data_IF_305266524553
#
_entry.id   IF_305266524553
#
_cell.length_a   1.000
_cell.length_b   1.000
_cell.length_c   1.000
_cell.angle_alpha   90.00
_cell.angle_beta   90.00
_cell.angle_gamma   90.00
#
_symmetry.space_group_name_H-M   'P 1'
#
loop_
_entity.id
_entity.type
_entity.pdbx_description
1 polymer ?
#
# COMPACT_ATOMS: atom_id res chain seq x y z
N UNK A 1 -11.81 5.23 1.14
CA UNK A 1 -11.16 5.97 2.17
C UNK A 1 -10.64 7.04 1.99
N UNK A 2 -10.91 8.27 2.49
CA UNK A 2 -10.58 9.52 2.43
C UNK A 2 -8.82 9.48 2.44
N UNK A 3 -8.38 10.49 1.16
CA UNK A 3 -6.79 10.25 0.54
C UNK A 3 -5.96 10.90 2.07
N UNK A 4 -6.64 11.89 2.83
CA UNK A 4 -6.46 11.88 4.27
C UNK A 4 -5.89 10.93 5.03
N UNK A 5 -6.97 10.22 5.38
CA UNK A 5 -6.90 8.95 5.82
C UNK A 5 -5.83 8.08 5.62
N UNK A 6 -5.82 7.44 4.56
CA UNK A 6 -4.56 7.02 3.78
C UNK A 6 -3.44 7.12 4.04
N UNK A 7 -3.11 8.52 3.57
CA UNK A 7 -1.77 9.16 3.71
C UNK A 7 -1.21 8.81 5.47
N UNK A 8 -2.22 9.71 6.52
CA UNK A 8 -2.02 8.88 8.27
C UNK A 8 -1.69 7.46 7.72
N UNK A 9 -2.49 6.92 7.34
CA UNK A 9 -1.90 5.27 8.02
C UNK A 9 -0.68 4.63 7.01
N UNK A 10 -0.66 4.97 5.94
CA UNK A 10 0.48 4.52 5.37
C UNK A 10 2.26 5.37 6.21
N UNK A 11 1.60 6.66 6.56
CA UNK A 11 2.92 7.09 7.47
C UNK A 11 2.93 6.78 8.66
N UNK A 12 2.22 5.88 9.23
CA UNK A 12 2.19 5.94 10.77
C UNK A 12 2.90 4.43 10.69
N UNK A 13 2.51 3.43 9.53
CA UNK A 13 3.04 2.30 9.39
C UNK A 13 4.30 1.99 8.88
N UNK A 14 4.85 3.25 8.19
CA UNK A 14 6.44 3.36 7.91
C UNK A 14 7.05 3.86 8.77
N UNK A 15 6.30 4.95 10.03
CA UNK A 15 7.17 5.24 11.41
C UNK A 15 7.34 4.31 12.32
N UNK A 16 6.13 3.21 12.08
CA UNK A 16 6.30 2.46 13.26
C UNK A 16 7.42 1.04 12.68
N UNK A 17 7.65 1.38 11.39
CA UNK A 17 8.65 0.26 10.64
C UNK A 17 10.05 0.88 11.01
N UNK A 18 10.07 2.26 10.45
CA UNK A 18 11.07 2.91 10.84
C UNK A 18 11.73 2.84 12.38
N UNK A 19 11.16 2.90 13.44
CA UNK A 19 10.91 2.79 15.20
C UNK A 19 11.63 0.92 15.24
N UNK A 20 10.74 0.17 14.60
CA UNK A 20 10.89 -1.36 14.49
C UNK A 20 12.84 -2.10 13.74
N UNK A 21 12.58 -1.27 13.00
CA UNK A 21 14.37 -1.37 11.93
C UNK A 21 15.02 -0.79 12.75
N UNK A 22 14.97 0.27 13.77
CA UNK A 22 16.27 0.61 14.55
C UNK A 22 15.71 -0.14 15.36
N UNK A 23 15.11 -0.63 16.45
CA UNK A 23 15.20 -1.71 17.33
C UNK A 23 15.93 -2.92 17.20
N UNK A 24 15.63 -3.63 15.58
CA UNK A 24 16.57 -4.77 15.24
C UNK A 24 17.56 -4.49 14.91
N UNK A 25 18.22 -3.10 14.35
CA UNK A 25 19.88 -3.00 14.08
C UNK A 25 20.39 -2.54 15.54
N UNK A 26 20.05 -2.25 16.56
CA UNK A 26 20.42 -1.76 17.93
C UNK A 26 20.73 -3.71 18.24
N UNK A 27 19.65 -4.52 18.26
CA UNK A 27 19.93 -5.94 18.96
C UNK A 27 20.73 -6.54 17.86
N UNK A 28 20.75 -6.67 16.55
CA UNK A 28 21.80 -7.06 15.80
C UNK A 28 23.38 -6.38 15.99
N UNK A 29 23.46 -5.43 16.33
CA UNK A 29 24.50 -4.57 16.57
C UNK A 29 25.16 -5.35 18.15
N UNK A 30 24.19 -5.52 19.50
CA UNK A 30 24.75 -5.71 20.12
C UNK A 30 24.93 -7.46 20.14
N UNK A 31 24.21 -8.33 19.85
CA UNK A 31 24.31 -9.21 19.40
C UNK A 31 25.76 -9.72 18.91
N UNK A 32 26.17 -8.86 17.59
CA UNK A 32 26.94 -9.32 16.83
C UNK A 32 28.26 -8.55 17.30
N UNK A 33 28.64 -7.76 18.35
CA UNK A 33 29.49 -7.28 18.58
C UNK A 33 29.70 -7.38 19.92
N UNK A 34 30.33 -8.77 20.42
CA UNK A 34 30.98 -8.87 21.59
C UNK A 34 32.23 -8.46 21.71
N UNK A 35 32.57 -7.27 22.00
CA UNK A 35 33.56 -6.56 22.34
C UNK A 35 33.75 -5.33 21.52
N UNK A 36 32.74 -4.50 20.92
CA UNK A 36 32.99 -3.16 20.75
C UNK A 36 33.25 -2.28 21.78
N UNK A 37 34.53 -2.02 21.85
CA UNK A 37 34.59 -0.91 22.57
C UNK A 37 34.79 0.61 21.66
N UNK A 38 34.05 0.80 22.15
CA UNK A 38 34.05 2.49 21.47
C UNK A 38 34.94 3.00 21.22
N UNK A 39 35.46 3.41 20.32
CA UNK A 39 36.78 4.10 19.95
C UNK A 39 37.12 5.62 20.96
N UNK A 40 38.07 5.33 22.19
CA UNK A 40 38.17 6.17 23.08
C UNK A 40 38.50 7.38 22.57
N UNK A 41 38.54 7.77 20.89
CA UNK A 41 39.37 8.80 20.11
C UNK A 41 37.78 10.25 19.55
N UNK A 42 36.73 9.50 20.08
CA UNK A 42 35.27 10.19 19.62
C UNK A 42 35.47 10.86 20.66
N UNK A 43 34.79 12.24 20.83
CA UNK A 43 34.37 13.51 21.49
C UNK A 43 32.85 13.12 21.49
N UNK A 44 32.22 12.85 22.88
CA UNK A 44 30.67 12.95 23.28
C UNK A 44 29.87 13.65 22.40
N UNK A 45 30.40 15.00 22.01
CA UNK A 45 29.76 15.86 20.59
C UNK A 45 29.73 15.40 19.31
N UNK A 46 30.94 14.69 18.89
CA UNK A 46 30.96 14.13 17.43
C UNK A 46 30.45 12.85 17.68
N UNK A 47 30.14 12.20 18.51
CA UNK A 47 29.23 10.87 18.77
C UNK A 47 27.97 11.26 18.41
N UNK A 48 27.25 12.01 19.14
CA UNK A 48 26.09 12.30 19.56
C UNK A 48 25.82 13.28 18.11
N UNK A 49 26.46 14.38 17.48
CA UNK A 49 26.22 14.78 15.87
C UNK A 49 26.04 13.70 14.75
N UNK A 50 26.73 12.59 14.48
CA UNK A 50 26.93 11.83 14.23
C UNK A 50 26.51 10.83 14.07
N UNK A 51 25.40 10.01 15.67
CA UNK A 51 24.20 9.85 15.56
C UNK A 51 23.06 10.48 14.88
N UNK A 52 22.79 11.35 15.63
CA UNK A 52 21.63 12.27 15.44
C UNK A 52 21.52 12.44 13.79
N UNK A 53 22.67 12.89 12.69
CA UNK A 53 22.54 12.92 11.77
C UNK A 53 22.11 11.60 11.22
N UNK A 54 22.94 10.25 11.55
CA UNK A 54 21.98 8.91 11.20
C UNK A 54 20.89 8.61 11.11
N UNK A 55 20.01 9.14 12.37
CA UNK A 55 18.74 8.81 12.32
C UNK A 55 18.03 10.10 11.86
N UNK A 56 18.70 11.10 12.14
CA UNK A 56 17.58 12.42 10.78
C UNK A 56 17.61 11.83 9.30
N UNK A 57 18.71 11.24 8.58
CA UNK A 57 18.87 10.62 7.62
C UNK A 57 18.14 9.17 7.19
N UNK A 58 18.14 8.03 8.34
CA UNK A 58 17.41 7.17 8.36
C UNK A 58 15.58 7.37 8.33
N UNK A 59 15.44 8.83 9.23
CA UNK A 59 14.26 8.41 9.19
C UNK A 59 13.66 9.49 7.59
N UNK A 60 14.20 9.98 6.88
CA UNK A 60 14.07 10.84 6.04
C UNK A 60 14.03 9.85 4.82
N UNK A 61 14.71 9.25 4.86
CA UNK A 61 14.50 7.70 3.79
C UNK A 61 13.35 7.16 3.89
N UNK A 62 12.88 6.64 5.39
CA UNK A 62 11.80 5.76 5.91
C UNK A 62 10.86 6.84 5.35
N UNK A 63 10.52 8.10 5.87
CA UNK A 63 9.61 9.11 5.31
C UNK A 63 9.12 8.98 3.98
N UNK A 64 10.25 9.21 3.10
CA UNK A 64 10.42 8.79 1.39
C UNK A 64 9.79 7.79 1.05
N UNK A 65 10.33 6.40 1.68
CA UNK A 65 9.75 5.27 1.23
C UNK A 65 8.05 5.20 1.50
N UNK A 66 7.58 5.85 2.47
CA UNK A 66 6.50 6.03 2.84
C UNK A 66 5.60 6.58 1.67
N UNK A 67 6.57 8.17 1.43
CA UNK A 67 5.70 8.76 0.56
C UNK A 67 5.48 7.89 -0.94
N UNK A 68 6.17 7.65 -1.10
CA UNK A 68 6.19 6.36 -2.32
C UNK A 68 5.04 5.37 -2.52
N UNK A 69 5.00 4.58 -1.41
CA UNK A 69 3.95 3.91 -0.72
C UNK A 69 2.79 4.44 -0.72
N UNK A 70 2.19 5.60 -0.30
CA UNK A 70 1.10 6.14 -0.24
C UNK A 70 0.57 6.67 -2.41
N UNK A 71 1.70 7.08 -2.68
CA UNK A 71 1.43 7.36 -4.38
C UNK A 71 0.96 6.32 -4.87
N UNK A 72 1.75 5.35 -4.91
CA UNK A 72 1.68 4.42 -6.00
C UNK A 72 0.64 3.28 -5.53
N UNK A 73 0.06 3.61 -3.87
CA UNK A 73 -1.45 3.14 -3.65
C UNK A 73 -2.49 3.61 -3.82
N UNK A 74 -2.75 4.96 -4.55
CA UNK A 74 -3.91 5.92 -4.65
C UNK A 74 -4.82 5.00 -5.82
N UNK A 75 -5.86 4.86 -5.28
CA UNK A 75 -6.69 4.23 -6.46
C UNK A 75 -6.82 4.95 -8.14
N UNK A 76 -6.97 4.71 -8.79
CA UNK A 76 -7.10 4.96 -10.12
C UNK A 76 -8.45 4.69 -10.42
N UNK A 77 -9.26 5.61 -11.18
CA UNK A 77 -10.76 5.22 -12.22
C UNK A 77 -10.21 4.97 -13.41
N UNK A 78 -11.37 3.98 -14.09
CA UNK A 78 -10.90 4.05 -15.60
C UNK A 78 -12.68 3.32 -15.62
N UNK A 79 -12.61 3.35 -16.67
CA UNK A 79 -13.94 2.96 -17.28
C UNK A 79 -14.09 2.00 -18.49
N UNK A 80 -14.95 0.93 -18.38
CA UNK A 80 -15.36 -0.17 -19.18
C UNK A 80 -16.29 -0.31 -19.93
N UNK A 81 -16.55 -0.91 -21.01
CA UNK A 81 -17.67 -0.51 -21.39
C UNK A 81 -18.39 -2.05 -21.19
N UNK A 82 -20.20 -1.99 -21.03
CA UNK A 82 -20.30 -3.37 -21.19
C UNK A 82 -22.06 -3.70 -21.70
N UNK A 83 -22.14 -4.79 -22.63
CA UNK A 83 -23.35 -4.87 -23.44
C UNK A 83 -24.26 -5.04 -22.62
N UNK A 84 -24.00 -6.51 -21.68
CA UNK A 84 -25.06 -7.03 -20.71
C UNK A 84 -24.69 -6.85 -19.53
N UNK A 85 -25.25 -6.14 -18.47
CA UNK A 85 -25.19 -6.07 -16.80
C UNK A 85 -24.56 -7.20 -15.92
N UNK A 86 -25.43 -8.10 -16.32
CA UNK A 86 -25.00 -9.45 -15.47
C UNK A 86 -24.13 -10.47 -15.91
N UNK A 87 -23.47 -10.83 -16.77
CA UNK A 87 -22.39 -10.99 -17.84
C UNK A 87 -21.17 -9.81 -17.18
N UNK A 88 -21.62 -8.91 -17.30
CA UNK A 88 -20.42 -7.30 -16.75
C UNK A 88 -19.72 -7.85 -14.98
N UNK A 89 -20.96 -7.71 -13.98
CA UNK A 89 -21.13 -8.72 -13.24
C UNK A 89 -20.11 -9.53 -12.71
N UNK A 90 -20.76 -10.84 -13.54
CA UNK A 90 -19.84 -11.63 -13.57
C UNK A 90 -18.70 -12.14 -13.63
N UNK A 91 -17.87 -11.56 -14.35
CA UNK A 91 -16.55 -11.18 -15.19
C UNK A 91 -15.98 -10.09 -13.89
N UNK A 92 -16.24 -9.42 -13.47
CA UNK A 92 -15.79 -8.30 -12.68
C UNK A 92 -15.59 -9.43 -11.14
N UNK A 93 -16.70 -10.25 -10.58
CA UNK A 93 -16.47 -11.27 -9.88
C UNK A 93 -15.22 -12.06 -9.80
N UNK A 94 -15.13 -12.92 -10.88
CA UNK A 94 -14.32 -13.54 -11.79
C UNK A 94 -12.19 -12.61 -11.39
N UNK A 95 -12.89 -11.30 -12.21
CA UNK A 95 -11.14 -10.74 -12.08
C UNK A 95 -11.18 -10.51 -10.78
N UNK A 96 -11.96 -10.11 -9.87
CA UNK A 96 -11.69 -9.63 -8.53
C UNK A 96 -10.93 -11.08 -7.77
N UNK A 97 -12.02 -12.08 -7.60
CA UNK A 97 -10.98 -13.14 -7.27
C UNK A 97 -9.51 -13.84 -7.53
N UNK A 98 -9.04 -13.49 -8.76
CA UNK A 98 -8.29 -13.65 -9.49
C UNK A 98 -6.97 -12.82 -8.93
N UNK A 99 -7.43 -11.58 -8.25
CA UNK A 99 -6.74 -10.93 -7.25
C UNK A 99 -6.65 -11.07 -5.68
N UNK A 100 -7.66 -12.03 -5.71
CA UNK A 100 -7.74 -12.38 -3.64
C UNK A 100 -8.63 -11.43 -3.63
N UNK A 101 -9.01 -10.31 -4.05
CA UNK A 101 -10.58 -9.83 -3.56
C UNK A 101 -11.76 -10.56 -3.39
N UNK A 102 -12.27 -10.43 -2.20
CA UNK A 102 -13.78 -11.04 -2.30
C UNK A 102 -14.65 -9.66 -2.24
N UNK A 103 -15.64 -10.35 -2.95
CA UNK A 103 -16.95 -9.43 -2.78
C UNK A 103 -17.66 -9.17 -1.85
N UNK A 104 -17.96 -7.86 -1.12
CA UNK A 104 -18.59 -7.57 0.28
C UNK A 104 -20.09 -7.41 -0.14
N UNK A 105 -20.68 -6.92 -1.01
CA UNK A 105 -22.13 -6.74 -1.12
C UNK A 105 -22.46 -5.65 -2.88
N UNK A 106 -23.53 -5.56 -2.74
CA UNK A 106 -23.84 -4.93 -3.86
C UNK A 106 -24.97 -3.96 -3.25
N UNK A 107 -24.84 -2.77 -4.09
CA UNK A 107 -25.43 -1.45 -3.14
C UNK A 107 -26.67 -1.22 -4.31
N UNK A 108 -27.45 -1.10 -4.97
CA UNK A 108 -28.25 -0.63 -6.03
C UNK A 108 -27.06 -0.91 -7.40
N UNK A 109 -26.44 0.04 -7.87
CA UNK A 109 -25.44 0.34 -8.88
C UNK A 109 -23.84 0.06 -8.45
N UNK A 110 -24.11 0.21 -7.09
CA UNK A 110 -22.58 0.09 -6.59
C UNK A 110 -21.65 -1.72 -6.06
N UNK A 111 -21.56 -2.08 -6.53
CA UNK A 111 -20.51 -3.13 -6.67
C UNK A 111 -19.01 -2.55 -5.65
N UNK A 112 -19.14 -3.62 -4.01
CA UNK A 112 -17.68 -3.78 -3.46
C UNK A 112 -17.33 -4.59 -3.52
N UNK A 113 -16.12 -4.56 -3.57
CA UNK A 113 -14.51 -5.60 -2.85
C UNK A 113 -13.95 -5.57 -1.83
N UNK A 114 -13.65 -6.23 -1.11
CA UNK A 114 -12.60 -6.07 0.03
C UNK A 114 -11.39 -6.66 -0.58
N UNK A 115 -10.05 -6.09 -0.33
CA UNK A 115 -8.88 -7.11 -0.26
C UNK A 115 -8.73 -7.75 0.87
N UNK A 116 -7.94 -8.60 0.72
CA UNK A 116 -7.17 -10.07 1.65
C UNK A 116 -6.56 -9.10 3.36
N UNK A 117 -6.92 -9.94 3.83
CA UNK A 117 -6.91 -9.60 5.04
C UNK A 117 -5.10 -8.84 5.83
N UNK A 118 -4.35 -9.99 5.02
CA UNK A 118 -3.11 -9.66 4.82
C UNK A 118 -2.48 -7.86 4.03
N UNK A 119 -3.13 -7.15 3.28
CA UNK A 119 -3.16 -6.73 2.75
C UNK A 119 -3.55 -5.14 3.53
N UNK A 120 -2.77 -4.56 4.51
CA UNK A 120 -3.40 -3.59 5.19
C UNK A 120 -3.22 -2.69 4.89
N UNK A 121 -2.73 -2.11 3.47
CA UNK A 121 -2.69 -0.79 2.72
C UNK A 121 -3.68 -0.85 1.17
N UNK A 122 -4.21 -1.80 1.07
CA UNK A 122 -4.38 -1.88 -0.04
C UNK A 122 -6.13 -0.99 0.37
N UNK A 123 -6.66 -0.64 -0.47
CA UNK A 123 -7.89 -0.34 -0.88
C UNK A 123 -8.42 -1.40 -1.62
N UNK A 124 -9.88 -0.72 -1.26
CA UNK A 124 -11.08 -1.60 -1.84
C UNK A 124 -11.58 -1.46 -3.29
N UNK A 125 -12.02 -2.26 -4.08
CA UNK A 125 -12.36 -1.92 -5.59
C UNK A 125 -13.46 -1.67 -5.32
N UNK A 126 -13.75 -0.50 -5.78
CA UNK A 126 -15.09 0.03 -6.37
C UNK A 126 -16.14 0.01 -7.66
N UNK A 127 -17.06 -0.45 -8.03
CA UNK A 127 -17.56 -0.30 -9.07
C UNK A 127 -18.63 0.14 -9.52
N UNK A 128 -18.94 1.16 -9.88
CA UNK A 128 -20.54 2.29 -10.04
C UNK A 128 -20.56 1.43 -11.74
N UNK A 129 -22.25 0.92 -11.73
CA UNK A 129 -22.27 0.20 -13.11
C UNK A 129 -23.48 1.47 -13.33
N UNK A 130 -22.99 2.23 -14.75
CA UNK A 130 -24.23 2.71 -15.26
C UNK A 130 -24.82 1.87 -16.52
N UNK A 131 -25.34 2.49 -17.36
CA UNK A 131 -26.32 2.00 -18.41
C UNK A 131 -26.08 0.94 -19.61
N UNK A 132 -24.32 1.15 -19.79
CA UNK A 132 -23.49 0.66 -20.79
C UNK A 132 -22.22 0.61 -20.60
N UNK A 133 -21.52 1.16 -19.04
CA UNK A 133 -20.55 1.20 -18.71
C UNK A 133 -20.33 1.29 -17.76
N UNK A 134 -19.02 0.71 -16.90
CA UNK A 134 -18.70 0.72 -15.60
C UNK A 134 -17.69 1.72 -15.21
N UNK A 135 -17.66 2.50 -14.20
CA UNK A 135 -16.67 3.20 -13.49
C UNK A 135 -16.14 2.07 -12.40
N UNK A 136 -14.72 1.54 -13.02
CA UNK A 136 -14.10 0.80 -12.13
C UNK A 136 -12.98 1.62 -11.13
N UNK A 137 -13.15 1.89 -9.74
CA UNK A 137 -11.73 2.17 -9.08
C UNK A 137 -11.04 1.51 -7.92
N UNK A 138 -9.62 1.21 -8.91
CA UNK A 138 -8.99 -0.28 -8.15
C UNK A 138 -7.34 0.59 -7.98
N UNK A 139 -6.86 -0.05 -6.63
CA UNK A 139 -5.52 0.31 -6.85
C UNK A 139 -4.63 0.09 -7.70
N UNK A 140 -3.76 1.14 -8.51
CA UNK A 140 -2.70 1.20 -9.41
C UNK A 140 -2.27 0.14 -9.60
N UNK A 141 -1.32 -0.74 -8.97
CA UNK A 141 -1.07 -2.09 -9.22
C UNK A 141 -1.75 -2.97 -9.69
N UNK A 142 -3.32 -3.14 -9.72
CA UNK A 142 -4.18 -3.84 -9.71
C UNK A 142 -4.52 -3.59 -11.58
N UNK A 143 -4.73 -1.84 -11.60
CA UNK A 143 -5.62 -1.72 -12.39
C UNK A 143 -4.99 -2.35 -14.05
N UNK A 144 -3.65 -2.72 -14.55
CA UNK A 144 -3.56 -3.57 -15.86
C UNK A 144 -4.39 -4.63 -15.50
N UNK A 145 -4.37 -5.55 -14.46
CA UNK A 145 -4.68 -6.95 -14.42
C UNK A 145 -5.77 -6.88 -13.94
N UNK A 146 -6.59 -6.07 -13.97
CA UNK A 146 -8.33 -6.22 -13.85
C UNK A 146 -8.58 -5.17 -15.00
N UNK A 147 -8.00 -4.82 -16.00
CA UNK A 147 -8.36 -3.88 -17.43
C UNK A 147 -8.03 -5.47 -18.13
N UNK A 148 -7.20 -6.31 -18.35
CA UNK A 148 -6.90 -7.18 -19.23
C UNK A 148 -8.16 -7.82 -18.63
N UNK A 149 -8.00 -8.29 -18.10
CA UNK A 149 -9.34 -10.17 -17.89
C UNK A 149 -10.66 -9.13 -17.86
N UNK A 150 -10.83 -7.89 -18.09
CA UNK A 150 -12.05 -7.36 -18.39
C UNK A 150 -12.11 -7.31 -20.00
N UNK A 151 -11.32 -7.71 -20.34
CA UNK A 151 -11.19 -7.11 -22.04
C UNK A 151 -11.21 -8.55 -22.90
N UNK A 152 -10.31 -9.85 -21.25
CA UNK A 152 -10.03 -10.92 -22.05
C UNK A 152 -11.92 -11.40 -22.19
N UNK A 153 -12.88 -11.05 -21.91
CA UNK A 153 -14.32 -11.67 -21.99
C UNK A 153 -15.32 -10.79 -22.59
N UNK A 154 -14.63 -9.65 -23.64
CA UNK A 154 -15.94 -8.85 -24.19
C UNK A 154 -15.19 -9.34 -26.13
#
# INVERSE_FOLDING_TARGET
MNILARFVKVMLFTALLAVVGLALAFVAFMYLSPGAHLRSDISQEEFVRTLSGALAVWFGVMFFVGFIAFVAGLPKRFTVGFGDRDEFVGRMDAAARSVRYRPRGREGDRLSYKPPFYALLAEKITVELGEGAATVSAPHGLRKKLEKKLAEGA
#
